data_IF_578459132665
#
_entry.id   IF_578459132665
#
_cell.length_a   1.000
_cell.length_b   1.000
_cell.length_c   1.000
_cell.angle_alpha   90.00
_cell.angle_beta   90.00
_cell.angle_gamma   90.00
#
_symmetry.space_group_name_H-M   'P 1'
#
loop_
_entity.id
_entity.type
_entity.pdbx_description
1 polymer ?
#
# COMPACT_ATOMS: atom_id res chain seq x y z
N UNK A 1 11.97 39.75 -15.23
CA UNK A 1 13.24 39.68 -15.13
C UNK A 1 13.04 38.85 -13.54
N UNK A 2 13.42 38.09 -12.81
CA UNK A 2 13.51 37.50 -11.43
C UNK A 2 11.79 36.60 -11.91
N UNK A 3 12.00 35.35 -11.21
CA UNK A 3 12.74 34.37 -10.38
C UNK A 3 12.84 32.90 -10.99
N UNK A 4 13.77 32.22 -11.61
CA UNK A 4 14.44 31.26 -10.77
C UNK A 4 14.15 30.52 -10.17
N UNK A 5 14.43 29.38 -10.83
CA UNK A 5 14.19 27.83 -10.04
C UNK A 5 14.59 27.33 -8.74
N UNK A 6 13.97 26.81 -7.86
CA UNK A 6 14.50 26.33 -7.02
C UNK A 6 13.55 24.80 -6.24
N UNK A 7 14.34 24.18 -7.58
CA UNK A 7 14.52 22.51 -7.64
C UNK A 7 15.22 21.93 -6.24
N UNK A 8 14.32 21.30 -5.58
CA UNK A 8 14.59 20.99 -3.68
C UNK A 8 16.07 20.15 -4.55
N UNK A 9 17.15 19.59 -3.06
CA UNK A 9 18.52 18.90 -3.16
C UNK A 9 18.19 17.63 -4.33
N UNK A 10 19.56 17.76 -4.95
CA UNK A 10 19.83 16.35 -5.61
C UNK A 10 18.81 15.13 -5.68
N UNK A 11 17.52 14.74 -6.34
CA UNK A 11 17.22 13.54 -5.42
C UNK A 11 18.01 12.48 -6.34
N UNK A 12 18.78 11.31 -6.02
CA UNK A 12 19.14 10.54 -7.18
C UNK A 12 18.69 10.20 -8.13
N UNK A 13 19.08 10.20 -9.50
CA UNK A 13 18.76 9.87 -10.49
C UNK A 13 18.54 8.46 -10.56
N UNK A 14 17.46 7.66 -9.64
CA UNK A 14 16.88 6.23 -9.45
C UNK A 14 15.90 6.11 -10.90
N UNK A 15 16.95 4.99 -11.42
CA UNK A 15 15.87 5.00 -12.87
C UNK A 15 16.22 2.82 -13.40
N UNK A 16 14.83 2.77 -13.22
CA UNK A 16 14.85 1.23 -13.51
C UNK A 16 15.24 1.30 -14.80
N UNK A 17 16.58 -0.09 -14.83
CA UNK A 17 17.24 -0.83 -15.64
C UNK A 17 16.57 -0.95 -16.75
N UNK A 18 16.99 -0.75 -17.68
CA UNK A 18 16.31 -1.24 -19.11
C UNK A 18 16.51 -2.90 -19.41
N UNK A 19 17.44 -3.07 -19.00
CA UNK A 19 16.98 -4.48 -19.46
C UNK A 19 15.96 -5.39 -17.96
N UNK A 20 15.25 -4.52 -17.35
CA UNK A 20 14.12 -5.33 -16.49
C UNK A 20 12.76 -4.39 -16.65
N UNK A 21 13.11 -3.39 -17.82
CA UNK A 21 11.99 -2.14 -17.42
C UNK A 21 10.35 -2.69 -17.78
N UNK A 22 10.77 -3.73 -19.45
CA UNK A 22 8.88 -4.49 -19.47
C UNK A 22 8.75 -4.76 -17.83
N UNK A 23 9.07 -6.28 -17.80
CA UNK A 23 8.75 -6.74 -16.53
C UNK A 23 8.22 -6.22 -15.41
N UNK A 24 9.04 -5.01 -14.81
CA UNK A 24 8.47 -3.96 -13.83
C UNK A 24 7.40 -3.49 -14.21
N UNK A 25 7.19 -2.82 -15.56
CA UNK A 25 5.97 -2.39 -16.01
C UNK A 25 4.61 -3.17 -15.76
N UNK A 26 5.04 -4.57 -16.55
CA UNK A 26 3.90 -5.66 -16.52
C UNK A 26 3.66 -6.04 -15.19
N UNK A 27 4.43 -5.67 -13.79
CA UNK A 27 3.99 -6.46 -12.72
C UNK A 27 3.53 -5.04 -12.12
N UNK A 28 3.72 -3.83 -12.31
CA UNK A 28 3.32 -2.32 -11.98
C UNK A 28 1.33 -2.16 -12.04
N UNK A 29 1.44 -2.56 -13.65
CA UNK A 29 0.08 -1.93 -14.18
C UNK A 29 -0.92 -3.09 -13.57
N UNK A 30 -0.24 -4.44 -13.62
CA UNK A 30 -1.38 -6.01 -13.14
C UNK A 30 -1.83 -5.13 -11.79
N UNK A 31 -0.56 -4.67 -10.58
CA UNK A 31 -0.90 -4.91 -9.35
C UNK A 31 -1.98 -3.53 -9.50
N UNK A 32 -1.87 -2.01 -9.58
CA UNK A 32 -2.56 -1.03 -9.81
C UNK A 32 -4.22 -1.29 -10.42
N UNK A 33 -4.75 -1.43 -9.29
CA UNK A 33 -6.93 -2.35 -10.00
C UNK A 33 -7.31 -0.91 -10.84
N UNK A 34 -6.41 0.41 -10.30
CA UNK A 34 -7.23 1.53 -12.05
C UNK A 34 -8.82 1.85 -10.86
N UNK A 35 -9.48 1.87 -9.63
CA UNK A 35 -10.36 2.20 -9.49
C UNK A 35 -10.44 3.69 -8.92
N UNK A 36 -11.68 4.07 -9.24
CA UNK A 36 -11.68 5.87 -8.79
C UNK A 36 -12.04 5.84 -7.24
N UNK A 37 -10.93 6.77 -6.98
CA UNK A 37 -12.08 7.48 -5.28
C UNK A 37 -13.64 7.69 -5.45
N UNK A 38 -14.31 7.08 -4.62
CA UNK A 38 -15.33 7.56 -4.45
C UNK A 38 -16.48 7.70 -2.95
N UNK A 39 -17.18 7.90 -2.61
CA UNK A 39 -17.73 7.71 -1.15
C UNK A 39 -17.76 6.83 -0.62
N UNK A 40 -17.57 6.91 0.47
CA UNK A 40 -17.57 5.32 1.50
C UNK A 40 -17.62 5.78 2.62
N UNK A 41 -17.65 4.95 4.12
CA UNK A 41 -18.33 5.09 5.04
C UNK A 41 -16.47 5.52 5.90
N UNK A 42 -16.01 4.99 5.49
CA UNK A 42 -14.42 4.74 6.14
C UNK A 42 -13.15 4.73 5.10
N UNK A 43 -12.14 5.63 5.64
CA UNK A 43 -10.61 5.18 4.86
C UNK A 43 -10.01 4.42 5.73
N UNK A 44 -9.29 3.46 5.43
CA UNK A 44 -8.21 2.16 5.91
C UNK A 44 -6.91 3.11 5.27
N UNK A 45 -5.81 3.51 5.68
CA UNK A 45 -4.55 4.11 5.69
C UNK A 45 -3.96 2.86 6.14
N UNK A 46 -2.78 2.55 4.80
CA UNK A 46 -2.31 1.08 5.38
C UNK A 46 -0.72 1.79 5.13
N UNK A 47 -0.46 2.17 6.72
CA UNK A 47 1.00 2.23 7.17
C UNK A 47 2.29 1.24 6.65
N UNK A 48 3.43 1.76 6.46
CA UNK A 48 4.67 1.55 5.51
C UNK A 48 5.41 2.41 5.12
N UNK A 49 6.31 2.30 4.72
CA UNK A 49 7.33 3.08 4.35
C UNK A 49 7.06 4.17 3.33
N UNK A 50 6.17 4.88 2.90
CA UNK A 50 6.15 5.42 1.94
C UNK A 50 4.93 6.61 2.38
N UNK A 51 5.37 7.37 2.75
CA UNK A 51 4.55 8.66 3.55
C UNK A 51 3.13 9.52 2.68
N UNK A 52 3.35 9.10 1.35
CA UNK A 52 2.20 9.03 0.11
C UNK A 52 0.88 8.61 0.55
N UNK A 53 0.96 7.70 1.30
CA UNK A 53 -0.55 7.63 1.51
C UNK A 53 -1.11 7.96 2.67
N UNK A 54 -0.37 8.32 3.50
CA UNK A 54 -1.34 9.80 4.50
C UNK A 54 -1.65 11.04 4.17
N UNK A 55 -0.49 11.43 3.27
CA UNK A 55 -0.90 12.74 2.27
C UNK A 55 -2.01 13.19 0.86
N UNK A 56 -1.93 11.34 0.21
CA UNK A 56 -3.18 11.10 -0.72
C UNK A 56 -4.63 10.91 0.29
N UNK A 57 -3.97 10.33 1.51
CA UNK A 57 -5.64 10.20 2.16
C UNK A 57 -6.25 11.12 2.93
N UNK A 58 -5.63 12.09 3.06
CA UNK A 58 -5.38 13.83 3.46
C UNK A 58 -5.89 14.59 2.56
N UNK A 59 -5.74 14.19 1.25
CA UNK A 59 -6.12 15.36 -0.17
C UNK A 59 -7.90 14.47 -0.14
N UNK A 60 -7.74 13.28 -0.43
CA UNK A 60 -9.07 12.74 -0.27
C UNK A 60 -9.87 13.05 1.01
N UNK A 61 -9.72 12.91 1.96
CA UNK A 61 -10.45 13.45 2.97
C UNK A 61 -11.53 14.82 2.72
N UNK A 62 -10.51 15.80 2.12
CA UNK A 62 -10.25 17.05 2.04
C UNK A 62 -11.63 17.00 0.96
N UNK A 63 -11.30 16.34 -0.02
CA UNK A 63 -12.49 16.01 -1.32
C UNK A 63 -13.81 15.40 -0.89
N UNK A 64 -13.77 15.08 0.49
CA UNK A 64 -15.37 15.06 0.73
C UNK A 64 -15.75 12.67 0.86
N UNK A 65 -14.39 12.31 0.32
CA UNK A 65 -14.72 11.19 -0.11
C UNK A 65 -15.33 10.24 1.14
N UNK A 66 -14.95 10.47 2.67
CA UNK A 66 -15.29 9.77 3.52
C UNK A 66 -14.60 10.59 4.80
N UNK A 67 -16.06 10.67 5.67
CA UNK A 67 -15.62 11.37 7.08
C UNK A 67 -14.82 10.75 8.41
N UNK A 68 -14.35 10.01 7.98
CA UNK A 68 -13.49 8.98 9.37
C UNK A 68 -12.30 8.44 8.49
N UNK A 69 -10.76 7.98 9.04
CA UNK A 69 -9.68 7.61 9.03
C UNK A 69 -9.59 6.85 9.83
N UNK A 70 -8.70 5.90 9.61
CA UNK A 70 -8.10 4.85 10.08
C UNK A 70 -6.46 4.06 9.63
N UNK A 71 -5.52 5.13 10.20
CA UNK A 71 -4.48 4.49 10.23
C UNK A 71 -3.93 3.35 10.73
N UNK A 72 -3.14 2.30 9.72
CA UNK A 72 -3.01 1.28 10.29
C UNK A 72 -1.43 0.65 10.10
N UNK A 73 -1.15 0.08 11.26
CA UNK A 73 0.19 -0.21 11.27
C UNK A 73 1.13 -0.15 12.25
N UNK A 74 1.81 -1.26 12.49
CA UNK A 74 3.17 -1.37 13.38
C UNK A 74 4.28 -0.90 12.98
N UNK A 75 5.38 -0.42 13.97
CA UNK A 75 6.60 -0.44 13.63
C UNK A 75 6.90 -1.08 13.25
N UNK A 76 7.80 -1.31 11.70
CA UNK A 76 8.61 -2.31 11.17
C UNK A 76 10.37 -2.08 11.47
N UNK A 77 11.15 -2.85 11.61
CA UNK A 77 12.58 -2.41 11.79
C UNK A 77 13.20 -1.61 10.49
N UNK A 78 12.36 -1.65 9.30
CA UNK A 78 12.37 -1.55 8.13
C UNK A 78 12.29 0.71 8.08
N UNK A 79 11.16 0.69 8.94
CA UNK A 79 10.75 2.11 8.81
C UNK A 79 10.74 2.84 10.34
N UNK A 80 11.28 2.13 11.91
CA UNK A 80 11.85 3.29 12.61
C UNK A 80 12.23 4.76 12.96
N UNK A 81 13.24 4.44 12.01
CA UNK A 81 14.19 5.98 11.63
C UNK A 81 12.89 7.08 10.43
N UNK A 82 11.88 6.40 10.32
CA UNK A 82 10.97 7.48 9.45
C UNK A 82 9.92 7.83 10.47
N UNK A 83 10.02 6.82 11.20
CA UNK A 83 8.72 6.74 12.06
C UNK A 83 8.66 6.06 13.18
N UNK A 84 9.35 6.86 14.60
CA UNK A 84 10.00 6.45 15.94
C UNK A 84 8.75 5.78 16.56
N UNK A 85 7.46 6.44 16.23
CA UNK A 85 6.73 6.32 16.91
C UNK A 85 5.13 5.14 16.78
N UNK A 86 6.10 4.59 15.36
CA UNK A 86 4.57 3.78 14.98
C UNK A 86 4.00 4.67 13.35
N UNK A 87 5.10 3.61 11.98
CA UNK A 87 4.11 3.97 11.15
C UNK A 87 2.48 4.88 11.15
N UNK A 88 1.55 3.89 11.72
CA UNK A 88 0.22 4.46 11.78
C UNK A 88 0.14 6.04 12.42
N UNK A 89 0.95 6.16 13.74
CA UNK A 89 0.92 7.56 14.58
C UNK A 89 1.84 8.35 13.44
N UNK A 90 2.79 8.56 12.64
CA UNK A 90 3.27 9.40 11.89
C UNK A 90 2.58 9.82 10.59
N UNK A 91 1.55 9.10 10.23
CA UNK A 91 0.68 8.99 8.70
C UNK A 91 -0.49 10.14 9.78
N UNK A 92 -1.21 9.93 11.27
CA UNK A 92 -2.00 10.58 11.48
C UNK A 92 -1.29 11.79 11.96
N UNK A 93 0.12 12.11 12.24
CA UNK A 93 0.69 13.21 12.36
C UNK A 93 0.65 14.41 11.36
N UNK A 94 1.04 13.26 10.63
CA UNK A 94 1.09 14.04 8.78
C UNK A 94 -0.46 14.45 8.48
N UNK A 95 -1.38 14.05 8.58
CA UNK A 95 -2.67 13.72 7.99
C UNK A 95 -3.06 15.00 8.52
N UNK A 96 -3.14 15.42 10.10
CA UNK A 96 -3.34 16.70 10.78
C UNK A 96 -2.49 17.10 10.58
N UNK A 97 -1.50 17.39 10.30
CA UNK A 97 -0.49 18.89 9.78
C UNK A 97 -1.28 19.23 8.64
N UNK A 98 -1.82 18.46 7.77
CA UNK A 98 -2.84 19.12 6.68
C UNK A 98 -3.92 18.86 6.65
N UNK A 99 -4.56 19.39 7.91
CA UNK A 99 -5.19 19.82 8.54
C UNK A 99 -6.43 18.97 9.00
N UNK A 100 -6.37 17.75 8.45
CA UNK A 100 -7.97 16.97 9.04
C UNK A 100 -8.03 17.04 10.31
N UNK A 101 -9.18 17.13 10.74
CA UNK A 101 -9.27 17.34 12.58
C UNK A 101 -8.89 16.24 13.04
N UNK A 102 -8.47 16.16 14.17
CA UNK A 102 -7.59 14.71 15.08
C UNK A 102 -8.95 14.40 15.69
N UNK A 103 -9.95 14.42 15.10
CA UNK A 103 -11.29 13.34 16.03
C UNK A 103 -11.49 12.67 14.76
N UNK A 104 -11.11 13.34 13.73
CA UNK A 104 -11.45 12.58 12.42
C UNK A 104 -10.43 10.85 11.76
N UNK A 105 -9.49 11.11 12.67
CA UNK A 105 -8.15 10.11 12.31
C UNK A 105 -7.92 9.02 13.82
N UNK A 106 -8.52 7.82 13.49
CA UNK A 106 -7.97 6.73 14.56
C UNK A 106 -6.80 6.43 13.88
N UNK A 107 -6.57 5.49 15.06
CA UNK A 107 -5.11 5.01 15.13
C UNK A 107 -5.11 3.14 15.44
N UNK A 108 -4.77 2.65 14.90
CA UNK A 108 -4.09 0.99 14.99
C UNK A 108 -2.70 0.99 15.07
N UNK A 109 -2.21 0.83 16.03
CA UNK A 109 -0.90 0.39 15.95
C UNK A 109 -0.11 -0.70 16.15
N UNK A 110 -0.67 -1.98 15.70
CA UNK A 110 -0.21 -3.07 16.09
C UNK A 110 -0.26 -3.67 14.57
N UNK A 111 -1.23 -3.55 13.82
CA UNK A 111 -0.88 -4.80 12.48
C UNK A 111 0.43 -5.07 11.77
N UNK A 112 1.22 -5.58 11.55
CA UNK A 112 2.31 -6.64 11.21
C UNK A 112 2.03 -6.91 9.68
N UNK A 113 0.92 -6.83 9.16
CA UNK A 113 0.67 -7.64 7.97
C UNK A 113 -0.64 -7.55 7.43
N UNK A 114 -0.60 -7.39 6.56
CA UNK A 114 -2.05 -6.84 5.41
C UNK A 114 -3.36 -7.65 6.03
N UNK A 115 -3.36 -8.86 6.61
CA UNK A 115 -4.34 -9.12 7.02
C UNK A 115 -5.10 -8.70 8.54
N UNK A 116 -4.18 -8.43 9.37
CA UNK A 116 -3.81 -8.00 10.47
C UNK A 116 -4.33 -6.34 10.23
N UNK A 117 -3.62 -5.85 9.04
CA UNK A 117 -4.36 -4.57 9.06
C UNK A 117 -5.91 -4.18 8.48
N UNK A 118 -6.59 -5.04 7.94
CA UNK A 118 -7.85 -5.37 7.57
C UNK A 118 -8.89 -5.56 8.78
N UNK A 119 -8.04 -6.75 9.78
CA UNK A 119 -8.86 -7.41 10.92
C UNK A 119 -8.71 -6.35 12.23
N UNK A 120 -7.63 -5.56 12.39
CA UNK A 120 -7.52 -4.52 13.78
C UNK A 120 -8.37 -3.43 13.14
N UNK A 121 -8.46 -3.16 11.86
CA UNK A 121 -8.64 -1.39 11.95
C UNK A 121 -10.85 -1.80 11.67
N UNK A 122 -11.29 -3.29 11.63
CA UNK A 122 -12.33 -3.27 11.64
C UNK A 122 -12.89 -3.26 13.46
N UNK A 123 -11.62 -3.91 14.02
CA UNK A 123 -11.28 -3.56 15.59
C UNK A 123 -11.90 -2.71 15.84
N UNK A 124 -11.04 -1.83 15.78
CA UNK A 124 -10.67 -0.12 16.29
C UNK A 124 -12.10 0.58 15.50
N UNK A 125 -13.08 0.23 14.51
CA UNK A 125 -13.73 0.53 14.17
C UNK A 125 -15.30 0.38 15.16
N UNK A 126 -14.95 -0.70 15.08
CA UNK A 126 -16.34 -1.72 16.24
C UNK A 126 -16.05 -0.63 17.97
N UNK A 127 -14.79 -0.96 18.43
CA UNK A 127 -14.21 0.23 19.87
C UNK A 127 -14.86 1.29 19.73
N UNK A 128 -15.03 2.02 18.30
CA UNK A 128 -15.77 3.11 18.51
C UNK A 128 -17.05 3.13 18.00
N UNK A 129 -17.77 2.41 18.28
CA UNK A 129 -19.16 2.13 17.81
C UNK A 129 -19.59 2.41 16.17
N UNK A 130 -18.86 2.49 15.08
CA UNK A 130 -18.67 3.33 13.78
C UNK A 130 -18.71 1.74 13.16
N UNK A 131 -20.27 1.63 12.38
CA UNK A 131 -20.05 0.39 11.50
C UNK A 131 -20.19 0.97 10.20
N UNK A 132 -18.81 0.47 9.22
CA UNK A 132 -18.55 0.75 8.06
C UNK A 132 -19.11 -0.51 7.09
N UNK A 133 -20.11 -0.05 6.07
CA UNK A 133 -20.80 -0.56 4.95
C UNK A 133 -20.00 -0.45 4.15
N UNK A 134 -19.06 0.14 3.78
CA UNK A 134 -18.14 0.47 2.70
C UNK A 134 -16.57 1.22 3.44
N UNK A 135 -15.25 0.83 2.38
CA UNK A 135 -14.26 1.11 3.12
C UNK A 135 -13.40 1.11 1.94
N UNK A 136 -12.79 2.54 2.11
CA UNK A 136 -11.69 2.78 1.10
C UNK A 136 -10.45 2.27 1.44
N UNK A 137 -9.46 1.28 0.76
CA UNK A 137 -8.25 1.39 1.47
C UNK A 137 -7.23 2.10 0.46
N UNK A 138 -6.43 3.01 0.97
CA UNK A 138 -5.32 3.76 0.73
C UNK A 138 -4.16 2.76 0.93
N UNK A 139 -3.75 2.47 -0.36
CA UNK A 139 -1.74 1.94 -0.37
C UNK A 139 -1.52 2.47 -1.10
N UNK A 140 0.13 1.60 -1.20
CA UNK A 140 1.22 1.71 -2.39
C UNK A 140 0.40 0.87 -3.84
N UNK A 141 0.77 1.78 -4.56
CA UNK A 141 0.04 1.03 -6.22
C UNK A 141 0.14 -0.34 -6.50
N UNK A 142 1.70 -1.19 -5.75
CA UNK A 142 2.32 -2.32 -6.01
C UNK A 142 1.22 -3.05 -4.82
N UNK A 143 0.83 -2.67 -4.35
CA UNK A 143 0.01 -3.35 -2.80
C UNK A 143 -1.81 -3.28 -3.18
N UNK A 144 -2.56 -2.77 -3.66
CA UNK A 144 -3.64 -2.36 -4.07
C UNK A 144 -4.07 -3.90 -4.00
N UNK A 145 -4.05 -4.92 -5.05
CA UNK A 145 -4.71 -6.15 -5.42
C UNK A 145 -4.57 -7.09 -4.54
N UNK A 146 -3.62 -7.33 -3.55
CA UNK A 146 -3.49 -8.16 -2.00
C UNK A 146 -3.71 -7.67 -1.21
N UNK A 147 -4.34 -6.49 -0.91
CA UNK A 147 -5.15 -5.60 -0.06
C UNK A 147 -6.68 -5.88 -0.29
N UNK A 148 -6.67 -5.80 -1.86
CA UNK A 148 -8.28 -6.20 -1.94
C UNK A 148 -8.97 -7.64 -1.80
N UNK A 149 -7.85 -8.33 -2.31
CA UNK A 149 -8.02 -10.17 -2.26
C UNK A 149 -7.79 -10.42 -0.46
N UNK A 150 -7.28 -9.98 0.02
CA UNK A 150 -7.02 -10.27 1.52
C UNK A 150 -8.74 -9.65 2.25
N UNK A 151 -8.83 -8.45 1.86
CA UNK A 151 -9.91 -7.82 2.48
C UNK A 151 -11.38 -8.63 2.31
N UNK A 152 -11.57 -9.63 1.07
CA UNK A 152 -12.62 -10.08 0.75
C UNK A 152 -12.57 -11.70 1.63
N UNK A 153 -11.45 -11.84 2.14
CA UNK A 153 -11.25 -12.92 3.00
C UNK A 153 -11.84 -12.46 4.36
N UNK A 154 -11.24 -12.13 5.06
CA UNK A 154 -10.97 -11.04 6.72
C UNK A 154 -11.92 -10.22 6.55
N UNK A 155 -13.01 -9.81 5.86
CA UNK A 155 -14.07 -8.86 6.17
C UNK A 155 -14.97 -8.88 4.79
N UNK A 156 -15.33 -10.26 4.16
CA UNK A 156 -16.52 -10.37 3.75
C UNK A 156 -17.96 -9.80 3.22
N UNK A 157 -17.84 -8.97 4.56
CA UNK A 157 -19.52 -7.85 4.18
C UNK A 157 -19.48 -7.10 3.71
N UNK A 158 -18.08 -6.50 3.94
CA UNK A 158 -17.75 -4.87 3.64
C UNK A 158 -17.46 -4.87 2.13
N UNK A 159 -18.27 -3.70 1.33
CA UNK A 159 -17.76 -3.09 0.60
C UNK A 159 -16.43 -2.36 -0.26
N UNK A 160 -15.24 -3.21 -0.16
CA UNK A 160 -14.16 -2.79 -0.41
C UNK A 160 -13.83 -2.19 -1.89
N UNK A 161 -12.93 -0.96 -1.68
CA UNK A 161 -12.55 -0.07 -2.17
C UNK A 161 -10.64 -0.12 -2.10
N UNK A 162 -9.79 0.07 -3.00
CA UNK A 162 -8.37 0.10 -2.85
C UNK A 162 -7.70 1.08 -4.16
N UNK A 163 -7.60 2.29 -3.45
CA UNK A 163 -6.60 3.24 -4.18
C UNK A 163 -5.15 3.47 -3.52
N UNK A 164 -4.36 4.48 -5.11
CA UNK A 164 -3.14 4.75 -4.24
C UNK A 164 -2.82 5.84 -4.88
N UNK A 165 -2.21 7.24 -4.51
CA UNK A 165 -1.80 7.87 -5.45
C UNK A 165 -1.58 7.56 -6.59
N UNK A 166 -2.05 8.79 -7.45
CA UNK A 166 -1.97 8.59 -9.23
C UNK A 166 -0.70 8.78 -9.80
N UNK A 167 0.59 8.13 -9.33
CA UNK A 167 1.85 8.74 -9.55
C UNK A 167 2.18 7.58 -10.49
N UNK A 168 2.66 8.09 -12.04
CA UNK A 168 3.32 7.14 -12.42
C UNK A 168 5.09 6.36 -12.13
N UNK A 169 5.02 5.03 -12.31
CA UNK A 169 5.77 4.32 -11.74
C UNK A 169 7.48 5.11 -12.00
N UNK A 170 7.96 5.78 -12.72
CA UNK A 170 8.88 6.55 -12.67
C UNK A 170 9.24 7.46 -11.62
N UNK A 171 8.20 8.35 -11.59
CA UNK A 171 7.96 9.02 -10.27
C UNK A 171 7.86 8.87 -8.90
N UNK A 172 6.97 7.73 -9.01
CA UNK A 172 6.95 6.46 -8.10
C UNK A 172 8.44 6.06 -7.06
N UNK A 173 9.12 5.75 -8.45
CA UNK A 173 10.72 5.10 -8.27
C UNK A 173 11.37 6.25 -7.49
N UNK A 174 11.29 7.33 -8.38
CA UNK A 174 12.18 8.56 -8.13
C UNK A 174 11.84 8.91 -6.66
N UNK A 175 10.78 8.95 -6.36
CA UNK A 175 10.12 9.44 -4.77
C UNK A 175 10.43 8.14 -3.54
N UNK A 176 10.72 7.07 -3.73
CA UNK A 176 11.01 5.97 -2.68
C UNK A 176 12.72 6.10 -2.94
N UNK A 177 13.47 6.58 -3.94
CA UNK A 177 15.29 6.72 -4.13
C UNK A 177 15.69 5.46 -3.72
N UNK A 178 14.74 4.16 -4.38
CA UNK A 178 15.52 2.56 -4.09
C UNK A 178 14.71 1.86 -5.38
N UNK A 179 15.30 1.64 -6.35
CA UNK A 179 14.71 1.54 -7.51
C UNK A 179 14.32 -0.46 -7.35
N UNK A 180 15.74 -0.81 -6.48
CA UNK A 180 15.96 -2.20 -6.44
C UNK A 180 14.65 -2.90 -5.30
N UNK A 181 14.66 -2.12 -4.37
CA UNK A 181 13.49 -2.09 -3.52
C UNK A 181 11.96 -1.97 -3.91
N UNK A 182 11.61 -1.37 -4.88
CA UNK A 182 10.55 -1.02 -5.29
C UNK A 182 10.76 -2.82 -6.04
N UNK A 183 11.38 -2.83 -6.98
CA UNK A 183 11.18 -3.77 -7.82
C UNK A 183 10.80 -5.27 -7.16
N UNK A 184 11.73 -5.54 -5.75
CA UNK A 184 11.62 -6.26 -5.24
C UNK A 184 10.67 -6.73 -4.04
N UNK A 185 9.51 -5.16 -3.78
CA UNK A 185 8.25 -5.03 -3.21
C UNK A 185 7.35 -5.54 -4.46
N UNK A 186 7.41 -5.36 -5.92
CA UNK A 186 6.34 -5.72 -6.83
C UNK A 186 6.79 -7.45 -6.82
N UNK A 187 7.70 -7.43 -6.91
CA UNK A 187 8.50 -9.31 -7.08
C UNK A 187 7.73 -10.11 -5.89
N UNK A 188 7.66 -9.62 -4.12
CA UNK A 188 7.29 -10.07 -3.67
C UNK A 188 5.64 -9.79 -3.67
N UNK A 189 4.86 -8.76 -3.63
CA UNK A 189 3.43 -8.63 -4.08
C UNK A 189 2.80 -9.61 -4.72
N UNK A 190 3.49 -9.51 -5.79
CA UNK A 190 3.42 -10.90 -6.86
C UNK A 190 3.11 -12.16 -6.66
N UNK A 191 4.27 -12.99 -5.79
CA UNK A 191 4.34 -13.67 -5.35
C UNK A 191 3.01 -14.56 -4.64
N UNK A 192 2.91 -13.60 -3.50
CA UNK A 192 2.02 -13.49 -2.07
C UNK A 192 0.22 -13.62 -2.86
N UNK A 193 0.33 -13.33 -4.39
CA UNK A 193 -1.40 -13.15 -4.77
C UNK A 193 -1.25 -14.71 -5.15
N UNK A 194 -0.44 -15.39 -5.63
CA UNK A 194 -0.55 -16.97 -5.57
C UNK A 194 -0.26 -18.27 -4.57
N UNK A 195 0.59 -17.52 -3.78
CA UNK A 195 0.76 -18.41 -2.40
C UNK A 195 -0.21 -17.79 -1.29
N UNK A 196 -0.75 -17.18 -1.62
CA UNK A 196 -1.35 -16.45 -0.07
C UNK A 196 -2.83 -17.14 -0.64
N UNK A 197 -3.45 -16.91 -1.88
CA UNK A 197 -4.68 -17.82 -2.39
C UNK A 197 -4.83 -19.28 -2.52
N UNK A 198 -3.66 -20.02 -2.69
CA UNK A 198 -3.57 -21.38 -2.37
C UNK A 198 -3.91 -21.65 -0.71
N UNK A 199 -2.98 -21.10 0.34
CA UNK A 199 -3.15 -20.82 1.57
C UNK A 199 -4.25 -20.37 2.15
N UNK A 200 -5.54 -19.73 1.53
CA UNK A 200 -6.64 -19.57 1.96
C UNK A 200 -6.47 -18.03 2.74
N UNK A 201 -5.63 -17.41 2.47
CA UNK A 201 -5.19 -16.30 3.21
C UNK A 201 -5.54 -14.73 2.58
N UNK A 202 -5.85 -15.01 1.11
CA UNK A 202 -6.93 -14.09 0.29
C UNK A 202 -7.86 -14.71 -0.49
N UNK A 203 -8.76 -13.77 -0.98
CA UNK A 203 -9.48 -14.51 -2.17
C UNK A 203 -8.63 -15.03 -3.62
N UNK A 204 -9.09 -16.00 -4.28
CA UNK A 204 -8.80 -16.69 -5.12
C UNK A 204 -9.15 -16.04 -7.30
N UNK A 205 -9.60 -14.65 -6.85
CA UNK A 205 -10.40 -14.58 -7.75
C UNK A 205 -9.44 -13.41 -8.65
N UNK A 206 -8.43 -13.15 -7.57
CA UNK A 206 -6.93 -12.30 -8.39
C UNK A 206 -6.27 -13.25 -9.18
N UNK A 207 -6.38 -14.14 -9.96
CA UNK A 207 -5.67 -14.49 -11.02
C UNK A 207 -4.42 -13.71 -11.50
N UNK A 208 -3.20 -14.60 -11.66
CA UNK A 208 -1.85 -13.94 -12.05
C UNK A 208 -1.72 -14.43 -13.51
N UNK A 209 -2.05 -13.63 -14.30
CA UNK A 209 -2.08 -13.83 -16.00
C UNK A 209 -0.55 -14.36 -16.41
N UNK A 210 -0.15 -15.45 -17.14
CA UNK A 210 1.08 -16.06 -18.01
C UNK A 210 1.95 -14.92 -18.31
N UNK A 211 1.78 -13.92 -18.75
CA UNK A 211 2.65 -12.69 -19.16
C UNK A 211 3.16 -12.47 -17.40
N UNK A 212 2.22 -11.88 -16.89
CA UNK A 212 2.40 -11.41 -15.48
C UNK A 212 3.33 -12.51 -14.56
N UNK A 213 2.96 -13.90 -14.83
CA UNK A 213 3.78 -14.92 -14.27
C UNK A 213 5.21 -14.73 -14.97
N UNK A 214 5.46 -14.57 -16.38
CA UNK A 214 6.44 -14.95 -16.91
C UNK A 214 7.55 -13.36 -16.93
N UNK A 215 6.88 -12.44 -16.70
CA UNK A 215 7.48 -11.02 -16.08
C UNK A 215 8.17 -11.47 -14.43
N UNK A 216 7.35 -11.57 -13.49
CA UNK A 216 7.85 -12.19 -12.22
C UNK A 216 9.04 -13.43 -12.39
N UNK A 217 8.82 -14.45 -13.11
CA UNK A 217 9.96 -15.46 -13.44
C UNK A 217 11.33 -14.75 -13.88
N UNK A 218 11.10 -13.63 -14.50
CA UNK A 218 12.39 -12.88 -15.30
C UNK A 218 13.23 -12.21 -13.83
N UNK A 219 12.54 -11.45 -13.96
CA UNK A 219 12.41 -10.26 -12.71
C UNK A 219 13.25 -11.27 -11.14
N UNK A 220 12.84 -12.45 -10.30
CA UNK A 220 13.38 -13.47 -10.20
C UNK A 220 14.65 -14.04 -10.50
N UNK A 221 14.97 -14.62 -12.00
CA UNK A 221 15.93 -14.70 -11.84
C UNK A 221 17.08 -13.67 -12.52
N UNK A 222 16.61 -12.21 -12.77
CA UNK A 222 17.81 -11.27 -12.21
C UNK A 222 17.63 -11.04 -11.14
N UNK A 223 17.23 -11.30 -10.00
CA UNK A 223 18.27 -11.43 -8.84
C UNK A 223 17.53 -10.87 -7.57
N UNK A 224 16.11 -9.95 -8.23
CA UNK A 224 15.19 -8.84 -7.06
C UNK A 224 14.12 -10.20 -6.24
N UNK A 225 14.67 -11.13 -5.10
CA UNK A 225 14.32 -11.41 -4.25
C UNK A 225 14.12 -11.70 -2.98
N UNK A 226 14.70 -10.35 -2.39
CA UNK A 226 14.24 -10.00 -1.44
C UNK A 226 13.34 -10.13 -0.50
N UNK A 227 12.33 -9.89 -1.40
CA UNK A 227 10.87 -10.16 -0.92
C UNK A 227 10.55 -11.26 -0.84
N UNK A 228 10.68 -12.23 -1.44
CA UNK A 228 9.87 -13.60 -1.41
C UNK A 228 9.61 -14.10 -0.11
N UNK A 229 8.58 -15.34 -0.41
CA UNK A 229 8.20 -15.92 0.97
C UNK A 229 8.74 -16.91 0.69
N UNK A 230 9.40 -17.29 1.35
CA UNK A 230 9.73 -18.78 1.76
C UNK A 230 8.83 -20.30 1.07
N UNK A 231 9.18 -20.97 0.63
CA UNK A 231 8.04 -22.27 -0.29
C UNK A 231 7.68 -22.86 0.76
N UNK A 232 8.63 -23.12 2.17
CA UNK A 232 7.97 -24.10 3.11
C UNK A 232 7.42 -23.77 4.40
N UNK A 233 6.69 -24.03 5.03
CA UNK A 233 5.67 -23.20 6.28
C UNK A 233 6.72 -22.53 7.05
N UNK A 234 5.82 -21.38 7.45
CA UNK A 234 6.04 -21.13 9.24
C UNK A 234 5.30 -22.25 10.05
N UNK A 235 5.96 -22.81 10.72
CA UNK A 235 6.12 -23.24 11.72
C UNK A 235 5.10 -22.81 12.67
N UNK A 236 4.03 -22.76 13.08
CA UNK A 236 3.56 -22.15 14.15
C UNK A 236 3.95 -22.66 15.49
#
# INVERSE_FOLDING_TARGET
MRRSETYGPDMPNVRIPAGVREDVETLWEYHDLRQDPREVDVCIGLGGHDTGVADYTADLYHQGYFPRIVFTGANATTTLEAFPHGEAVGYRERAVAQGVPDDAVLIEPLARNTAENVEYSRKVLSEHAIEARSVMFVTKPYHQRRVFATCQVVWPEVEAYCVSPPLPLDEYVSSIGDVDRVIDMLVGDTQRLTVYAEKGFIATDQEVPGDVQGAFDRLVAAGYTSRLVPEEPLHV
#
